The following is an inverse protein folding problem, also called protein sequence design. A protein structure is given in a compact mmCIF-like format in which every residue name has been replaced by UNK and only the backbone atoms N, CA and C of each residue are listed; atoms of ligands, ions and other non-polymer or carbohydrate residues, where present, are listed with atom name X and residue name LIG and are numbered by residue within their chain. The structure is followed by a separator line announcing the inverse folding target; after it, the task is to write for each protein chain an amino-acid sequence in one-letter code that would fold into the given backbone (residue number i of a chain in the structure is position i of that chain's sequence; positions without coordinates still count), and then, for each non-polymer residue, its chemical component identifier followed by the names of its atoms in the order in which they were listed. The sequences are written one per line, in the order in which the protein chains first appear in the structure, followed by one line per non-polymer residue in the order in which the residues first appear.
data_IF_908306795748
#
_entry.id   IF_908306795748
#
_cell.length_a   1.000
_cell.length_b   1.000
_cell.length_c   1.000
_cell.angle_alpha   90.00
_cell.angle_beta   90.00
_cell.angle_gamma   90.00
#
_symmetry.space_group_name_H-M   'P 1'
#
loop_
_entity.id
_entity.type
_entity.pdbx_description
1 polymer ?
#
# COMPACT_ATOMS: atom_id res chain seq x y z
N UNK A 1 21.10 -1.34 17.45
CA UNK A 1 20.30 -2.60 17.01
C UNK A 1 19.66 -3.85 16.96
N UNK A 2 19.05 -4.02 16.88
CA UNK A 2 17.85 -5.07 17.30
C UNK A 2 18.58 -6.69 17.73
N UNK A 3 20.00 -6.62 17.90
CA UNK A 3 20.89 -7.47 18.79
C UNK A 3 21.53 -6.86 19.78
N UNK A 4 20.92 -5.52 19.89
CA UNK A 4 21.40 -5.11 21.47
C UNK A 4 22.97 -4.06 21.12
N UNK A 5 23.63 -4.33 19.92
CA UNK A 5 24.98 -3.54 19.38
C UNK A 5 24.50 -1.95 19.55
N UNK A 6 25.07 -1.25 20.37
CA UNK A 6 24.95 0.55 19.75
C UNK A 6 26.32 0.63 19.43
N UNK A 7 25.37 1.78 18.06
CA UNK A 7 26.32 2.56 16.96
C UNK A 7 26.54 3.83 17.02
N UNK A 8 27.60 4.36 17.22
CA UNK A 8 27.59 5.85 17.56
C UNK A 8 27.94 5.89 19.04
N UNK A 9 27.54 7.45 19.50
CA UNK A 9 27.81 7.46 21.28
C UNK A 9 26.58 8.09 21.51
N UNK A 10 25.65 7.63 22.28
CA UNK A 10 24.29 8.07 22.49
C UNK A 10 24.38 9.55 23.70
N UNK A 11 23.50 10.57 23.23
CA UNK A 11 23.64 11.26 24.36
C UNK A 11 22.51 10.85 25.64
N UNK A 12 22.15 9.87 25.48
CA UNK A 12 21.17 9.67 26.22
C UNK A 12 21.44 7.96 26.45
N UNK A 13 21.26 7.67 27.93
CA UNK A 13 21.38 5.99 28.23
C UNK A 13 20.34 5.48 27.21
N UNK A 14 20.78 4.37 26.56
CA UNK A 14 19.86 3.50 25.80
C UNK A 14 19.48 2.35 26.71
N UNK A 15 18.40 2.48 26.93
CA UNK A 15 17.44 0.85 26.82
C UNK A 15 17.64 -0.27 26.02
N UNK A 16 17.94 -1.38 26.04
CA UNK A 16 17.68 -2.08 25.36
C UNK A 16 16.50 -3.25 25.52
N UNK A 17 14.96 -3.19 25.14
CA UNK A 17 14.24 -3.47 25.33
C UNK A 17 13.09 -4.17 24.28
N UNK A 18 14.25 -5.54 24.05
CA UNK A 18 13.93 -6.37 22.81
C UNK A 18 14.54 -7.70 22.91
N UNK A 19 14.08 -8.86 22.70
CA UNK A 19 14.43 -9.81 22.40
C UNK A 19 13.69 -10.57 20.70
N UNK A 20 14.01 -10.03 19.41
CA UNK A 20 13.78 -10.47 18.64
C UNK A 20 13.71 -11.85 18.14
N UNK A 21 12.74 -12.89 17.75
CA UNK A 21 13.35 -13.68 17.23
C UNK A 21 14.48 -13.84 16.02
N UNK A 22 14.60 -12.55 15.11
CA UNK A 22 15.55 -12.55 14.16
C UNK A 22 16.57 -11.90 14.73
N UNK A 23 17.44 -11.65 16.10
CA UNK A 23 18.70 -10.67 16.33
C UNK A 23 19.35 -11.86 16.54
N UNK A 24 19.48 -13.13 16.43
CA UNK A 24 20.60 -14.03 15.92
C UNK A 24 21.37 -14.28 14.53
N UNK A 25 20.17 -12.91 13.59
CA UNK A 25 20.49 -12.75 12.01
C UNK A 25 21.26 -11.62 12.03
N UNK A 26 21.25 -10.73 12.75
CA UNK A 26 21.82 -9.50 12.98
C UNK A 26 23.63 -9.41 12.75
N UNK A 27 24.30 -10.88 12.07
CA UNK A 27 25.89 -11.35 11.95
C UNK A 27 26.54 -10.45 11.15
N UNK A 28 27.79 -9.91 11.30
CA UNK A 28 28.52 -9.59 10.27
C UNK A 28 29.52 -10.43 9.47
N UNK A 29 29.19 -10.33 7.92
CA UNK A 29 30.47 -10.90 7.37
C UNK A 29 30.82 -9.81 5.89
N UNK A 30 32.14 -10.65 6.14
CA UNK A 30 33.42 -8.90 5.24
C UNK A 30 32.94 -7.96 5.61
N UNK A 31 32.99 -6.96 4.83
CA UNK A 31 32.86 -5.30 5.26
C UNK A 31 32.31 -4.74 4.19
N UNK A 32 31.93 -3.06 4.37
CA UNK A 32 30.87 -2.89 3.70
C UNK A 32 31.62 -1.93 2.35
N UNK A 33 32.93 -2.16 2.30
CA UNK A 33 33.23 -2.11 0.94
C UNK A 33 33.42 -3.85 0.28
N UNK A 34 33.14 -5.01 0.81
CA UNK A 34 32.86 -6.20 0.33
C UNK A 34 31.49 -6.22 -0.65
N UNK A 35 30.80 -5.92 0.65
CA UNK A 35 29.54 -5.37 0.80
C UNK A 35 28.88 -4.75 -0.63
N UNK A 36 29.91 -3.85 -0.88
CA UNK A 36 29.44 -2.92 -2.46
C UNK A 36 29.93 -3.22 -3.43
N UNK A 37 31.13 -4.12 -3.34
CA UNK A 37 31.90 -4.07 -4.78
C UNK A 37 31.09 -6.05 -4.89
N UNK A 38 30.40 -6.55 -4.44
CA UNK A 38 29.37 -7.79 -4.63
C UNK A 38 28.06 -8.01 -4.70
N UNK A 39 27.61 -7.33 -4.05
CA UNK A 39 26.21 -7.27 -3.52
C UNK A 39 25.14 -5.91 -3.98
N UNK A 40 25.81 -4.46 -3.53
CA UNK A 40 25.33 -3.34 -4.31
C UNK A 40 25.71 -3.05 -6.31
N UNK A 41 26.71 -3.75 -6.05
CA UNK A 41 27.33 -3.91 -8.11
C UNK A 41 26.40 -5.03 -8.47
N UNK A 42 25.83 -5.97 -8.10
CA UNK A 42 25.04 -7.02 -8.96
C UNK A 42 23.54 -6.23 -9.05
N UNK A 43 23.48 -5.77 -7.37
CA UNK A 43 21.94 -4.87 -7.86
C UNK A 43 21.87 -3.55 -8.81
N UNK A 44 22.78 -2.78 -8.86
CA UNK A 44 22.94 -1.40 -9.37
C UNK A 44 22.46 -2.10 -11.18
N UNK A 45 20.91 -0.51 -11.23
CA UNK A 45 20.82 -0.82 -12.50
C UNK A 45 19.80 -1.61 -12.60
N UNK A 46 19.47 -3.11 -12.00
CA UNK A 46 17.99 -3.43 -11.10
C UNK A 46 17.25 -2.97 -10.58
N UNK A 47 15.84 -2.26 -11.38
CA UNK A 47 15.39 -0.90 -9.97
C UNK A 47 14.45 -1.49 -9.30
N UNK A 48 13.91 -2.87 -9.06
CA UNK A 48 13.15 -3.42 -8.08
C UNK A 48 14.70 -3.71 -6.83
N UNK A 49 15.64 -4.24 -7.30
CA UNK A 49 16.53 -4.27 -6.07
C UNK A 49 16.91 -3.25 -5.93
N UNK A 50 16.92 -1.82 -6.29
CA UNK A 50 17.50 -0.55 -5.78
C UNK A 50 16.58 -0.38 -5.20
N UNK A 51 15.27 0.01 -5.25
CA UNK A 51 14.14 0.44 -4.34
C UNK A 51 13.67 -0.20 -3.14
N UNK A 52 14.19 -2.12 -3.67
CA UNK A 52 14.29 -2.60 -2.06
C UNK A 52 15.63 -2.38 -0.63
N UNK A 53 17.09 -1.68 -1.77
CA UNK A 53 18.06 -1.42 -0.48
C UNK A 53 17.53 -0.02 -0.02
N UNK A 54 16.75 0.65 -1.08
CA UNK A 54 16.32 2.06 -1.17
C UNK A 54 15.55 2.04 0.69
N UNK A 55 14.27 1.07 0.49
CA UNK A 55 13.79 0.88 1.77
C UNK A 55 14.42 0.74 2.93
N UNK A 56 15.79 -0.20 2.86
CA UNK A 56 16.78 -0.66 3.90
C UNK A 56 17.38 0.48 4.60
N UNK A 57 17.92 1.50 3.61
CA UNK A 57 18.54 2.96 3.66
C UNK A 57 17.74 3.51 4.28
N UNK A 58 16.48 3.64 3.87
CA UNK A 58 15.16 4.59 4.39
C UNK A 58 14.89 4.25 5.76
N UNK A 59 15.01 2.86 6.41
CA UNK A 59 14.53 2.45 7.61
C UNK A 59 15.03 3.42 8.69
N UNK A 60 16.42 3.62 9.29
CA UNK A 60 16.76 4.59 10.05
C UNK A 60 16.72 5.81 9.53
N UNK A 61 16.43 6.53 8.61
CA UNK A 61 16.01 7.61 8.04
C UNK A 61 14.80 8.38 8.16
N UNK A 62 13.77 7.41 8.40
CA UNK A 62 12.35 8.26 8.72
C UNK A 62 12.05 8.65 10.08
N UNK A 63 12.99 8.05 11.02
CA UNK A 63 13.18 8.78 12.44
C UNK A 63 13.72 10.19 12.25
N UNK A 64 14.71 10.14 11.68
CA UNK A 64 15.06 11.24 11.49
C UNK A 64 14.37 12.69 11.37
N UNK A 65 13.78 11.99 10.80
CA UNK A 65 12.36 13.42 9.77
C UNK A 65 11.33 13.48 10.58
N UNK A 66 11.14 12.43 11.41
CA UNK A 66 10.06 12.47 11.84
C UNK A 66 8.49 11.93 11.07
N UNK A 67 8.60 11.21 9.98
CA UNK A 67 7.86 10.70 9.38
C UNK A 67 7.48 9.27 9.30
N UNK A 68 6.14 8.79 9.45
CA UNK A 68 5.43 7.15 9.98
C UNK A 68 5.67 6.02 9.46
N UNK A 69 5.74 5.46 10.08
CA UNK A 69 5.94 3.93 9.01
C UNK A 69 5.73 3.51 7.65
N UNK A 70 6.62 3.14 6.95
CA UNK A 70 5.00 2.34 6.03
C UNK A 70 6.12 1.22 5.23
N UNK A 71 5.22 0.36 4.34
CA UNK A 71 5.67 -0.64 3.30
C UNK A 71 6.18 -0.85 2.02
N UNK A 72 6.87 -1.35 1.58
CA UNK A 72 6.86 -1.84 0.21
C UNK A 72 6.74 -3.26 0.02
N UNK A 73 5.38 -3.69 -0.38
CA UNK A 73 4.81 -5.02 -1.13
C UNK A 73 5.44 -5.13 -2.73
N UNK A 74 6.29 -6.00 -2.50
CA UNK A 74 6.84 -6.23 -4.18
C UNK A 74 5.95 -7.69 -4.37
N UNK A 75 5.00 -7.30 -5.32
CA UNK A 75 4.33 -8.60 -5.78
C UNK A 75 4.23 -8.88 -7.52
N UNK A 76 4.77 -10.46 -7.82
CA UNK A 76 4.76 -10.33 -9.37
C UNK A 76 4.68 -12.23 -9.10
N UNK A 77 4.41 -13.12 -10.13
CA UNK A 77 4.11 -14.25 -10.25
C UNK A 77 5.67 -15.18 -9.26
N UNK A 78 5.05 -16.47 -9.41
CA UNK A 78 6.87 -17.24 -8.64
C UNK A 78 8.10 -16.88 -9.45
N UNK A 79 9.06 -16.98 -8.83
CA UNK A 79 10.61 -17.14 -9.85
C UNK A 79 10.97 -15.91 -10.18
N UNK A 80 10.33 -14.59 -10.09
CA UNK A 80 10.69 -13.19 -10.37
C UNK A 80 11.26 -12.84 -9.40
N UNK A 81 12.13 -13.23 -8.70
CA UNK A 81 13.10 -12.66 -8.21
C UNK A 81 12.76 -11.67 -6.64
N UNK A 82 11.77 -11.69 -6.35
CA UNK A 82 11.16 -11.11 -4.92
C UNK A 82 11.59 -11.21 -3.68
N UNK A 83 11.55 -12.92 -3.52
CA UNK A 83 12.73 -12.84 -2.67
C UNK A 83 14.27 -12.63 -2.46
N UNK A 84 14.76 -13.30 -3.67
CA UNK A 84 16.38 -11.94 -3.68
C UNK A 84 16.39 -10.75 -3.63
N UNK A 85 15.18 -9.72 -4.64
CA UNK A 85 15.34 -8.89 -3.67
C UNK A 85 15.26 -8.45 -2.97
N UNK A 86 14.28 -8.52 -1.90
CA UNK A 86 13.87 -8.44 -0.07
C UNK A 86 15.71 -8.88 0.39
N UNK A 87 16.17 -10.25 0.36
CA UNK A 87 17.35 -10.51 0.54
C UNK A 87 18.50 -9.48 0.54
N UNK A 88 18.69 -9.13 -0.58
CA UNK A 88 19.50 -8.51 -1.02
C UNK A 88 19.31 -6.95 0.09
N UNK A 89 18.31 -6.36 0.21
CA UNK A 89 17.84 -5.28 1.13
C UNK A 89 18.26 -5.87 2.36
N UNK A 90 17.65 -6.73 2.95
CA UNK A 90 18.17 -7.20 4.25
C UNK A 90 19.54 -7.45 4.60
N UNK A 91 20.91 -8.15 3.48
CA UNK A 91 21.66 -8.21 3.68
C UNK A 91 22.65 -6.89 4.00
N UNK A 92 21.72 -6.17 3.92
CA UNK A 92 22.87 -4.56 4.47
C UNK A 92 22.97 -4.90 5.78
N UNK A 93 21.88 -4.92 6.48
CA UNK A 93 21.43 -5.18 7.91
C UNK A 93 21.98 -6.31 8.80
N UNK A 94 22.12 -7.84 8.31
CA UNK A 94 22.89 -9.34 8.51
C UNK A 94 22.39 -10.36 7.55
N UNK A 95 22.35 -11.31 8.34
CA UNK A 95 22.59 -13.01 7.25
C UNK A 95 20.80 -12.78 7.01
N UNK A 96 20.48 -12.48 5.52
CA UNK A 96 19.10 -12.74 5.28
C UNK A 96 18.38 -13.89 5.39
N UNK A 97 18.81 -14.94 5.88
CA UNK A 97 18.25 -16.11 5.82
C UNK A 97 17.88 -16.43 7.15
N UNK A 98 18.34 -15.78 8.08
CA UNK A 98 18.38 -15.55 9.49
C UNK A 98 17.40 -14.73 10.12
N UNK A 99 17.55 -13.21 8.77
CA UNK A 99 16.27 -12.18 8.94
C UNK A 99 15.35 -12.13 8.70
N UNK A 100 14.70 -13.07 7.99
CA UNK A 100 13.56 -13.70 7.05
C UNK A 100 12.46 -13.51 8.34
N UNK A 101 11.56 -12.53 8.20
CA UNK A 101 10.18 -12.98 9.18
C UNK A 101 9.05 -13.59 7.84
N UNK A 102 7.96 -14.13 8.24
CA UNK A 102 6.85 -14.49 7.60
C UNK A 102 5.49 -13.87 7.98
N UNK A 103 4.67 -13.75 7.12
CA UNK A 103 3.45 -12.99 7.39
C UNK A 103 3.03 -13.98 8.69
N UNK A 104 3.28 -15.34 8.61
CA UNK A 104 2.52 -16.82 8.75
C UNK A 104 2.64 -16.48 10.76
N UNK A 105 2.13 -15.20 11.50
CA UNK A 105 2.29 -15.16 13.00
C UNK A 105 0.91 -14.35 13.76
N UNK A 106 1.50 -14.19 14.67
CA UNK A 106 0.08 -13.67 15.66
C UNK A 106 -0.08 -12.59 15.01
N UNK A 107 -0.99 -11.30 15.50
CA UNK A 107 -0.47 -9.92 15.22
C UNK A 107 0.13 -9.61 16.31
N UNK A 108 0.43 -10.28 17.28
CA UNK A 108 0.91 -10.01 18.46
C UNK A 108 2.58 -10.25 18.01
N UNK A 109 2.78 -11.47 17.92
CA UNK A 109 4.12 -11.61 17.46
C UNK A 109 4.94 -10.31 16.48
N UNK A 110 3.86 -10.28 15.04
CA UNK A 110 4.54 -9.37 14.25
C UNK A 110 4.55 -7.94 15.34
N UNK A 111 3.75 -7.20 15.70
CA UNK A 111 3.50 -6.47 16.69
C UNK A 111 5.24 -6.19 17.70
N UNK A 112 5.08 -7.35 18.22
CA UNK A 112 6.27 -7.36 19.01
C UNK A 112 7.50 -7.21 18.01
N UNK A 113 7.76 -8.05 16.75
CA UNK A 113 8.92 -7.66 15.56
C UNK A 113 8.89 -6.30 15.33
N UNK A 114 8.11 -6.10 15.12
CA UNK A 114 8.04 -4.08 14.71
C UNK A 114 8.33 -3.30 15.45
N UNK A 115 8.05 -3.47 16.86
CA UNK A 115 8.78 -3.31 18.20
C UNK A 115 10.49 -3.17 18.00
N UNK A 116 10.71 -4.49 18.10
CA UNK A 116 12.22 -4.63 17.76
C UNK A 116 12.83 -4.04 16.68
N UNK A 117 12.51 -4.04 15.48
CA UNK A 117 12.59 -3.37 14.18
C UNK A 117 12.53 -1.61 14.17
N UNK A 118 12.35 -1.39 15.49
CA UNK A 118 11.50 0.41 15.36
C UNK A 118 13.08 1.07 15.32
N UNK A 119 12.55 1.85 13.90
CA UNK A 119 13.81 2.44 12.82
C UNK A 119 14.66 1.64 12.15
N UNK A 120 14.20 0.51 11.84
CA UNK A 120 14.96 -0.72 11.36
C UNK A 120 14.04 -1.23 10.52
N UNK A 121 14.69 -2.46 9.30
CA UNK A 121 14.05 -2.55 8.31
C UNK A 121 13.17 -4.02 8.90
N UNK A 122 11.84 -4.02 8.59
CA UNK A 122 11.15 -5.43 9.11
C UNK A 122 10.99 -6.24 7.62
N UNK A 123 11.12 -7.28 7.28
CA UNK A 123 11.53 -8.12 5.98
C UNK A 123 10.37 -9.46 6.22
N UNK A 124 8.95 -9.19 5.44
CA UNK A 124 8.03 -9.96 5.74
C UNK A 124 7.90 -10.98 4.58
N UNK A 125 8.64 -12.23 4.21
CA UNK A 125 8.53 -12.91 3.18
C UNK A 125 6.63 -13.36 2.72
N UNK A 126 6.36 -13.93 1.80
CA UNK A 126 5.16 -14.30 1.31
C UNK A 126 4.13 -14.92 2.12
N UNK A 127 3.29 -13.45 2.02
CA UNK A 127 2.01 -13.29 2.41
C UNK A 127 0.87 -14.33 1.66
N UNK A 128 1.21 -15.03 0.84
CA UNK A 128 0.46 -16.63 0.11
C UNK A 128 0.67 -17.49 1.35
N UNK A 129 1.81 -17.66 2.12
CA UNK A 129 2.16 -19.04 2.80
C UNK A 129 1.61 -19.13 4.22
N UNK A 130 -0.19 -19.65 4.08
CA UNK A 130 -0.28 -20.56 4.81
C UNK A 130 -1.02 -19.46 5.98
N UNK A 131 -0.97 -17.87 5.51
CA UNK A 131 -1.46 -16.50 6.79
C UNK A 131 -3.00 -16.29 5.76
N UNK A 132 -3.67 -16.39 7.10
CA UNK A 132 -5.21 -15.89 6.89
C UNK A 132 -5.25 -14.68 6.52
N UNK A 133 -5.98 -14.41 5.45
CA UNK A 133 -6.05 -12.99 4.90
C UNK A 133 -6.74 -11.59 5.86
N UNK A 134 -7.47 -12.43 6.82
CA UNK A 134 -8.55 -11.61 7.71
C UNK A 134 -6.88 -10.58 8.47
N UNK A 135 -6.14 -11.90 9.05
CA UNK A 135 -4.92 -11.72 9.61
C UNK A 135 -3.92 -10.83 9.58
N UNK A 136 -3.73 -10.95 7.93
CA UNK A 136 -2.42 -10.37 7.25
C UNK A 136 -3.18 -8.79 7.48
N UNK A 137 -4.16 -8.50 7.22
CA UNK A 137 -5.02 -7.30 7.22
C UNK A 137 -4.69 -6.50 7.96
N UNK A 138 -5.39 -7.56 9.16
CA UNK A 138 -4.99 -6.70 11.13
C UNK A 138 -3.55 -6.49 11.25
N UNK A 139 -2.86 -7.37 11.10
CA UNK A 139 -1.25 -7.56 10.85
C UNK A 139 -0.75 -6.07 10.39
N UNK A 140 -0.99 -5.82 9.13
CA UNK A 140 -0.47 -4.88 8.30
C UNK A 140 -0.93 -3.52 9.15
N UNK A 141 -2.02 -3.52 9.38
CA UNK A 141 -2.61 -2.32 9.68
C UNK A 141 -2.30 -1.72 11.39
N UNK A 142 -1.58 -3.02 12.11
CA UNK A 142 -1.22 -3.07 12.99
C UNK A 142 0.22 -1.64 12.84
N UNK A 143 1.40 -2.72 12.41
CA UNK A 143 2.42 -2.75 11.77
C UNK A 143 2.40 -0.87 11.21
N UNK A 144 2.02 -0.60 10.22
CA UNK A 144 1.89 0.57 9.75
C UNK A 144 1.27 2.10 10.43
N UNK A 145 0.35 1.25 11.73
CA UNK A 145 -0.13 2.81 12.77
C UNK A 145 0.94 2.67 13.40
N UNK A 146 1.95 1.93 13.67
CA UNK A 146 3.19 2.35 14.79
C UNK A 146 2.34 2.18 16.29
N UNK A 147 1.44 1.40 16.86
CA UNK A 147 1.09 0.73 17.50
C UNK A 147 0.44 -0.22 18.08
N UNK A 148 0.92 -0.85 19.28
CA UNK A 148 0.25 -2.13 19.63
C UNK A 148 -0.96 -1.69 20.51
N UNK A 149 -1.86 -3.01 20.53
CA UNK A 149 -2.98 -2.87 20.86
C UNK A 149 -2.83 -2.89 22.74
N UNK A 150 -3.47 -2.46 23.71
CA UNK A 150 -3.44 -1.87 24.83
C UNK A 150 -4.21 -3.16 25.48
N UNK A 151 -3.21 -3.08 26.37
CA UNK A 151 -3.62 -4.62 26.83
C UNK A 151 -3.48 -4.57 28.71
N UNK A 152 -4.52 -5.03 29.70
CA UNK A 152 -4.59 -5.24 31.15
C UNK A 152 -3.18 -5.52 31.76
N UNK A 153 -2.41 -5.12 32.81
CA UNK A 153 -1.63 -5.43 33.34
C UNK A 153 -2.01 -6.32 34.56
N UNK A 154 -1.65 -7.53 34.94
CA UNK A 154 -1.52 -8.79 35.82
C UNK A 154 -2.17 -8.36 36.99
N UNK A 155 -1.50 -6.78 37.75
CA UNK A 155 -1.33 -6.32 38.98
C UNK A 155 -2.84 -5.22 39.10
N UNK A 156 -3.23 -5.06 37.89
CA UNK A 156 -4.70 -3.83 37.61
C UNK A 156 -3.84 -2.63 36.78
N UNK A 157 -4.54 -1.46 36.11
CA UNK A 157 -4.13 -0.57 35.07
C UNK A 157 -3.80 -1.51 33.93
N UNK A 158 -3.17 -0.81 33.18
CA UNK A 158 -2.77 -0.91 31.51
C UNK A 158 -1.55 -1.63 31.30
N UNK A 159 -0.67 -2.20 30.78
CA UNK A 159 0.64 -2.72 30.42
C UNK A 159 1.38 -1.42 29.79
N UNK A 160 2.49 -1.06 29.15
CA UNK A 160 2.81 0.01 28.47
C UNK A 160 2.75 -0.15 27.29
N UNK A 161 2.03 0.65 26.04
CA UNK A 161 1.72 0.56 25.00
C UNK A 161 2.71 0.59 24.43
N UNK A 162 2.95 -0.48 23.68
CA UNK A 162 4.15 -0.17 22.94
C UNK A 162 3.76 0.58 21.56
N UNK A 163 5.03 1.39 21.23
CA UNK A 163 5.30 2.13 19.91
C UNK A 163 6.03 1.56 18.86
N UNK A 164 5.73 1.61 17.86
CA UNK A 164 6.87 1.41 16.84
C UNK A 164 7.05 2.56 15.50
N UNK A 165 8.19 2.62 14.95
CA UNK A 165 8.45 2.71 13.46
C UNK A 165 9.26 2.62 12.78
N UNK A 166 8.31 1.73 11.30
CA UNK A 166 9.77 0.80 10.67
C UNK A 166 9.66 1.02 9.25
N UNK A 167 10.25 0.82 8.88
CA UNK A 167 10.24 0.21 6.95
C UNK A 167 10.17 -1.38 6.66
N UNK A 168 9.04 -1.57 6.47
CA UNK A 168 8.78 -2.98 5.86
C UNK A 168 8.94 -3.04 4.28
N UNK A 169 9.80 -4.50 3.99
CA UNK A 169 9.81 -4.60 2.61
C UNK A 169 8.90 -6.23 3.05
N UNK A 170 7.72 -6.72 2.21
CA UNK A 170 6.74 -7.37 1.96
C UNK A 170 6.88 -8.05 0.50
N UNK A 171 6.89 -9.23 0.59
CA UNK A 171 6.69 -10.30 -0.93
C UNK A 171 5.73 -11.00 -1.27
N UNK A 172 4.69 -11.18 -2.24
CA UNK A 172 3.81 -11.85 -2.70
C UNK A 172 3.49 -12.59 -3.75
N UNK A 173 2.73 -12.75 -4.84
CA UNK A 173 2.30 -13.48 -5.87
C UNK A 173 1.08 -12.32 -6.34
N UNK A 174 0.48 -11.99 -5.85
CA UNK A 174 -0.37 -10.75 -5.94
C UNK A 174 -0.38 -9.65 -5.02
N UNK A 175 -1.26 -8.54 -5.29
CA UNK A 175 -0.98 -7.53 -4.71
C UNK A 175 -1.71 -7.33 -3.23
N UNK A 176 -1.78 -7.18 -2.39
CA UNK A 176 -2.77 -6.97 -0.92
C UNK A 176 -3.72 -6.92 -0.98
N UNK A 177 -4.49 -6.10 -1.52
CA UNK A 177 -5.91 -5.61 -2.07
C UNK A 177 -6.82 -6.86 -2.58
N UNK A 178 -6.05 -7.73 -3.63
CA UNK A 178 -6.58 -8.97 -4.29
C UNK A 178 -5.89 -9.82 -3.04
N UNK A 179 -5.34 -10.21 -3.00
CA UNK A 179 -4.84 -11.32 -1.74
C UNK A 179 -6.24 -11.43 -0.23
N UNK A 180 -6.32 -9.89 -0.50
CA UNK A 180 -7.13 -9.64 1.08
C UNK A 180 -8.72 -10.16 0.17
N UNK A 181 -9.10 -9.58 -1.20
CA UNK A 181 -10.94 -9.86 -1.46
C UNK A 181 -10.77 -11.52 -1.93
N UNK A 182 -9.69 -12.54 -1.98
CA UNK A 182 -9.97 -13.91 -2.12
C UNK A 182 -10.65 -14.68 -0.42
N UNK A 183 -10.78 -13.28 0.48
CA UNK A 183 -11.40 -13.86 1.69
C UNK A 183 -12.92 -13.59 1.98
N UNK A 184 -13.48 -13.12 0.20
CA UNK A 184 -14.45 -12.10 0.48
C UNK A 184 -14.59 -10.82 1.05
N UNK A 185 -13.52 -10.27 1.57
CA UNK A 185 -13.47 -8.99 2.23
C UNK A 185 -13.08 -7.79 1.65
N UNK A 186 -13.21 -6.52 1.53
CA UNK A 186 -12.90 -5.40 1.16
C UNK A 186 -11.64 -4.37 1.86
N UNK A 187 -10.74 -4.24 1.29
CA UNK A 187 -9.60 -3.73 1.61
C UNK A 187 -10.12 -1.78 1.74
N UNK A 188 -10.15 -1.22 2.86
CA UNK A 188 -10.31 -0.09 3.08
C UNK A 188 -9.04 1.24 2.22
N UNK A 189 -8.97 1.63 1.17
CA UNK A 189 -8.59 2.84 0.74
C UNK A 189 -7.23 3.33 1.53
N UNK A 190 -7.50 3.94 2.81
CA UNK A 190 -6.18 4.53 3.45
C UNK A 190 -5.64 3.35 4.19
N UNK A 191 -5.61 2.02 3.91
CA UNK A 191 -4.65 1.02 4.15
C UNK A 191 -3.70 1.13 2.87
N UNK A 192 -4.12 1.00 2.29
CA UNK A 192 -3.54 0.80 0.40
C UNK A 192 -2.46 1.87 0.43
N UNK A 193 -2.52 2.87 0.77
CA UNK A 193 -1.44 3.59 1.13
C UNK A 193 -0.29 3.63 1.86
N UNK A 194 -0.48 2.70 3.01
CA UNK A 194 1.19 2.69 3.96
C UNK A 194 2.06 1.47 3.39
N UNK A 195 0.90 0.65 2.70
CA UNK A 195 1.94 -0.55 2.01
C UNK A 195 2.13 -0.19 0.61
N UNK A 196 3.10 0.10 0.16
CA UNK A 196 2.60 0.20 -1.31
C UNK A 196 3.02 -1.08 -1.98
N UNK A 197 2.15 -1.38 -3.14
CA UNK A 197 2.49 -2.31 -3.83
C UNK A 197 2.80 -1.91 -5.22
N UNK A 198 4.06 -2.31 -5.48
CA UNK A 198 4.43 -2.22 -6.27
C UNK A 198 4.97 -3.57 -7.24
N UNK A 199 4.22 -3.49 -8.62
CA UNK A 199 4.66 -4.66 -9.46
C UNK A 199 6.19 -4.78 -9.48
N UNK A 200 6.95 -6.41 -9.32
CA UNK A 200 8.15 -6.54 -9.47
C UNK A 200 8.89 -6.58 -10.99
N UNK A 201 10.11 -5.66 -11.22
CA UNK A 201 10.79 -5.51 -12.41
C UNK A 201 11.87 -6.72 -12.30
N UNK A 202 11.40 -7.50 -13.41
CA UNK A 202 12.76 -9.01 -13.12
C UNK A 202 13.93 -7.90 -13.46
N UNK A 203 14.92 -8.84 -13.08
CA UNK A 203 16.35 -8.98 -13.41
C UNK A 203 16.13 -8.58 -15.03
N UNK A 204 16.95 -7.15 -15.14
CA UNK A 204 17.15 -7.03 -16.77
C UNK A 204 19.08 -7.00 -17.46
N UNK A 205 19.84 -6.24 -15.64
CA UNK A 205 21.20 -6.42 -15.84
C UNK A 205 21.64 -7.39 -15.21
N UNK A 206 22.02 -8.25 -16.09
CA UNK A 206 23.08 -9.33 -15.27
C UNK A 206 24.36 -9.40 -15.13
N UNK A 207 24.82 -8.26 -15.03
CA UNK A 207 26.09 -8.06 -15.16
C UNK A 207 27.82 -8.95 -15.58
N UNK A 208 28.20 -9.61 -15.14
CA UNK A 208 29.02 -10.43 -15.32
C UNK A 208 28.38 -12.05 -16.28
N UNK A 209 26.97 -12.34 -15.76
CA UNK A 209 26.27 -13.75 -16.10
C UNK A 209 25.95 -13.52 -16.83
N UNK A 210 25.94 -14.37 -17.42
CA UNK A 210 24.99 -15.27 -19.04
C UNK A 210 23.03 -14.39 -18.84
N UNK A 211 22.57 -15.29 -17.78
CA UNK A 211 21.12 -15.27 -17.80
C UNK A 211 21.15 -14.99 -16.03
N UNK A 212 19.65 -14.79 -16.00
CA UNK A 212 19.08 -14.07 -15.06
C UNK A 212 19.30 -15.55 -13.35
N UNK A 213 19.04 -16.38 -13.75
CA UNK A 213 19.70 -17.60 -12.83
C UNK A 213 20.78 -17.60 -12.61
N UNK A 214 21.86 -17.35 -13.38
CA UNK A 214 23.16 -17.42 -13.04
C UNK A 214 23.82 -15.77 -12.25
N UNK A 215 22.54 -14.96 -12.64
CA UNK A 215 22.98 -13.74 -11.72
C UNK A 215 21.91 -13.43 -10.23
N UNK A 216 20.61 -14.45 -10.13
CA UNK A 216 20.31 -14.38 -9.03
C UNK A 216 21.20 -15.96 -8.01
N UNK A 217 21.74 -16.64 -8.27
CA UNK A 217 22.57 -17.18 -7.57
C UNK A 217 23.79 -17.12 -6.91
N UNK A 218 24.39 -15.71 -8.44
CA UNK A 218 25.31 -15.25 -7.57
C UNK A 218 25.35 -14.23 -6.18
N UNK A 219 24.01 -13.35 -6.86
CA UNK A 219 23.55 -12.55 -5.86
C UNK A 219 23.00 -13.21 -4.27
N UNK A 220 22.95 -14.83 -4.45
CA UNK A 220 23.04 -15.46 -3.07
C UNK A 220 24.09 -15.35 -2.44
N UNK A 221 24.72 -15.76 -3.49
CA UNK A 221 26.69 -16.24 -2.80
C UNK A 221 27.17 -14.73 -2.22
N UNK A 222 26.68 -13.60 -3.14
CA UNK A 222 27.12 -12.71 -2.63
C UNK A 222 26.89 -11.82 -0.90
N UNK A 223 25.14 -11.98 -0.59
CA UNK A 223 24.72 -11.61 0.16
C UNK A 223 24.81 -12.96 1.35
N UNK A 224 25.79 -13.87 1.46
CA UNK A 224 25.62 -14.86 2.28
C UNK A 224 27.08 -14.70 2.63
N UNK A 225 27.88 -14.41 1.95
CA UNK A 225 29.45 -14.03 2.10
C UNK A 225 29.50 -12.57 2.92
N UNK A 226 29.19 -11.47 2.22
CA UNK A 226 29.03 -10.01 2.58
C UNK A 226 27.98 -9.52 3.12
N UNK A 227 27.26 -8.93 4.04
CA UNK A 227 26.50 -8.77 4.86
C UNK A 227 26.72 -7.98 6.72
N UNK A 228 25.77 -7.29 6.64
CA UNK A 228 25.71 -6.86 8.07
C UNK A 228 26.79 -5.82 8.22
N UNK A 229 28.21 -5.80 8.08
CA UNK A 229 28.90 -4.64 7.59
C UNK A 229 28.45 -3.16 7.31
N UNK A 230 27.66 -3.11 5.96
CA UNK A 230 27.10 -1.70 4.98
C UNK A 230 26.25 -1.29 5.62
N UNK A 231 24.78 -1.70 7.17
CA UNK A 231 24.36 -0.93 7.55
C UNK A 231 24.69 -0.68 8.64
N UNK A 232 25.79 -0.93 9.40
CA UNK A 232 26.58 -0.33 10.00
C UNK A 232 27.32 1.01 10.35
N UNK A 233 27.89 0.78 8.65
CA UNK A 233 28.37 1.79 8.85
C UNK A 233 27.50 3.17 7.91
N UNK A 234 26.62 2.90 7.35
CA UNK A 234 25.55 3.47 7.05
C UNK A 234 24.71 4.03 8.55
N UNK A 235 24.48 3.15 9.25
CA UNK A 235 23.68 4.08 10.38
C UNK A 235 24.94 4.69 11.50
N UNK A 236 26.16 4.45 11.47
CA UNK A 236 27.10 5.29 11.98
C UNK A 236 27.61 7.07 11.35
N UNK A 237 27.30 6.36 10.04
CA UNK A 237 27.25 7.89 8.76
C UNK A 237 26.22 9.01 9.22
N UNK A 238 24.89 8.43 9.39
CA UNK A 238 23.88 9.16 9.63
C UNK A 238 24.12 9.47 10.57
N UNK A 239 24.24 9.16 11.93
CA UNK A 239 24.55 9.68 13.15
C UNK A 239 25.70 10.82 13.07
N UNK A 240 26.10 10.76 12.46
CA UNK A 240 27.17 11.89 12.27
C UNK A 240 26.65 13.06 11.34
N UNK A 241 25.68 12.67 10.23
CA UNK A 241 25.14 13.80 9.26
C UNK A 241 23.54 13.55 9.60
N UNK A 242 23.43 13.85 10.51
CA UNK A 242 21.40 14.25 10.57
C UNK A 242 20.86 14.75 9.98
N UNK A 243 21.69 16.73 10.11
CA UNK A 243 20.85 17.58 9.58
C UNK A 243 21.41 17.34 7.61
N UNK A 244 22.57 16.81 7.74
CA UNK A 244 22.06 16.90 5.80
C UNK A 244 21.36 15.95 5.24
N UNK A 245 21.22 14.49 6.23
CA UNK A 245 19.96 13.99 5.87
C UNK A 245 18.55 14.41 6.15
N UNK A 246 18.14 15.34 6.91
CA UNK A 246 17.40 15.71 6.73
C UNK A 246 17.26 16.83 5.94
N UNK A 247 17.94 17.74 5.40
CA UNK A 247 18.12 18.72 4.60
C UNK A 247 17.49 18.17 2.60
N UNK A 248 18.33 16.72 2.66
CA UNK A 248 18.13 16.05 1.53
C UNK A 248 16.92 15.51 1.65
N UNK A 249 16.29 14.78 2.22
CA UNK A 249 14.50 14.66 2.25
C UNK A 249 13.94 15.23 2.16
N UNK A 250 13.81 16.90 2.61
CA UNK A 250 13.24 17.87 2.47
C UNK A 250 13.09 18.30 0.80
N UNK A 251 14.52 18.07 0.69
CA UNK A 251 14.91 18.78 -1.18
C UNK A 251 14.30 17.97 -2.13
N UNK A 252 14.20 16.47 -1.47
CA UNK A 252 13.40 15.59 -2.35
C UNK A 252 12.13 15.76 -2.41
N UNK A 253 11.41 15.90 -1.36
CA UNK A 253 10.00 15.89 -1.28
C UNK A 253 9.77 17.25 -1.66
N UNK A 254 10.31 18.26 -2.21
CA UNK A 254 10.05 19.50 -2.57
C UNK A 254 10.03 19.41 -4.29
N UNK A 255 11.15 18.49 -4.52
CA UNK A 255 11.14 18.18 -6.04
C UNK A 255 10.17 17.17 -6.34
N UNK A 256 9.65 16.13 -5.61
CA UNK A 256 8.52 15.61 -5.70
C UNK A 256 6.74 16.08 -5.63
N UNK A 257 6.82 17.14 -5.11
CA UNK A 257 5.81 18.04 -4.99
C UNK A 257 5.30 18.80 -6.42
N UNK A 258 6.03 18.77 -7.38
CA UNK A 258 6.40 19.80 -8.48
C UNK A 258 5.56 18.70 -9.41
N UNK A 259 6.05 17.78 -10.01
CA UNK A 259 5.15 17.09 -11.04
C UNK A 259 4.18 16.23 -10.89
N UNK A 260 3.43 16.39 -9.44
CA UNK A 260 2.06 15.86 -9.65
C UNK A 260 0.93 16.93 -9.52
N UNK A 261 0.05 16.50 -10.49
CA UNK A 261 -1.14 17.16 -10.72
C UNK A 261 -2.08 17.59 -9.50
N UNK A 262 -2.37 18.97 -9.11
CA UNK A 262 -3.85 19.10 -7.94
C UNK A 262 -4.76 18.47 -7.96
N UNK A 263 -4.86 17.92 -8.74
CA UNK A 263 -6.49 17.14 -9.14
C UNK A 263 -6.32 15.74 -8.84
N UNK A 264 -4.91 15.02 -8.88
CA UNK A 264 -4.65 13.60 -8.22
C UNK A 264 -5.02 13.46 -6.82
N UNK A 265 -5.97 12.38 -6.23
CA UNK A 265 -5.97 12.08 -5.21
C UNK A 265 -5.54 12.48 -4.45
N UNK A 266 -5.42 12.66 -2.74
CA UNK A 266 -4.49 13.01 -2.03
C UNK A 266 -4.04 11.93 -1.05
N UNK A 267 -4.00 10.54 -1.71
CA UNK A 267 -3.33 9.53 -1.32
C UNK A 267 -2.18 9.25 -2.35
N UNK A 268 -1.96 9.77 -3.98
CA UNK A 268 -0.87 9.81 -4.80
C UNK A 268 0.11 11.01 -4.08
N UNK A 269 -0.66 11.90 -3.71
CA UNK A 269 0.39 13.12 -2.87
C UNK A 269 0.97 12.18 -1.51
N UNK A 270 0.22 11.66 -0.61
CA UNK A 270 1.00 11.31 0.51
C UNK A 270 2.02 10.21 0.05
N UNK A 271 1.85 9.03 -0.99
CA UNK A 271 2.25 8.10 -1.37
C UNK A 271 3.95 8.87 -1.95
N UNK A 272 3.90 9.97 -2.53
CA UNK A 272 5.11 10.45 -2.86
C UNK A 272 5.72 10.79 -2.31
N UNK A 273 5.43 11.64 -0.90
CA UNK A 273 6.80 11.94 0.13
C UNK A 273 7.29 10.23 0.65
N UNK A 274 6.55 9.48 0.61
CA UNK A 274 7.27 7.76 0.82
C UNK A 274 8.68 7.62 -0.24
N UNK A 275 8.27 7.90 -1.50
CA UNK A 275 9.08 8.05 -2.53
C UNK A 275 10.27 8.52 -2.23
N UNK A 276 9.48 10.31 -2.13
CA UNK A 276 10.93 11.04 -1.92
C UNK A 276 11.73 10.45 -0.75
N UNK A 277 11.45 10.00 0.24
CA UNK A 277 12.53 9.39 1.55
C UNK A 277 12.58 8.35 1.03
N UNK A 278 12.18 7.72 0.11
CA UNK A 278 13.29 6.46 -1.01
C UNK A 278 14.71 6.78 -1.94
N UNK A 279 13.91 7.89 -2.60
CA UNK A 279 15.27 8.60 -2.91
C UNK A 279 16.38 9.10 -2.32
N UNK A 280 15.86 10.03 -1.49
CA UNK A 280 16.86 10.78 -0.35
C UNK A 280 17.77 9.72 0.35
N UNK A 281 17.01 7.87 0.32
CA UNK A 281 17.89 7.38 1.32
C UNK A 281 19.00 6.67 0.26
N UNK A 282 18.58 6.36 -1.03
CA UNK A 282 19.65 5.83 -2.11
C UNK A 282 20.29 7.02 -2.47
N UNK A 283 20.43 8.59 -2.35
CA UNK A 283 21.59 9.21 -3.00
C UNK A 283 22.32 9.50 -1.08
N UNK A 284 22.20 9.47 0.01
CA UNK A 284 22.60 9.11 0.75
C UNK A 284 23.27 8.03 0.77
N UNK A 285 22.68 7.04 0.54
CA UNK A 285 23.19 5.93 0.36
C UNK A 285 24.21 5.78 -0.29
N UNK A 286 25.08 6.06 -1.12
CA UNK A 286 26.28 6.53 -2.12
C UNK A 286 27.47 6.03 -1.32
N UNK A 287 27.24 6.64 0.14
CA UNK A 287 28.42 6.23 1.49
C UNK A 287 28.81 4.91 1.23
N UNK A 288 27.76 3.91 0.96
CA UNK A 288 28.28 2.41 1.07
C UNK A 288 27.66 1.84 -0.28
N UNK A 289 26.39 2.15 -1.33
CA UNK A 289 26.55 1.31 -1.99
C UNK A 289 27.44 1.71 -3.80
N UNK A 290 27.95 3.34 -3.53
CA UNK A 290 28.79 3.81 -4.65
C UNK A 290 27.91 4.00 -5.72
N UNK A 291 26.18 4.30 -5.79
CA UNK A 291 25.50 4.64 -6.99
C UNK A 291 25.37 5.99 -7.02
N UNK A 292 25.75 6.18 -8.02
CA UNK A 292 25.45 7.52 -8.93
C UNK A 292 24.18 8.28 -8.76
N UNK A 293 23.76 9.52 -8.46
CA UNK A 293 22.56 10.14 -8.12
C UNK A 293 21.30 10.26 -9.15
N UNK A 294 21.69 9.90 -10.34
CA UNK A 294 20.86 9.58 -11.69
C UNK A 294 20.13 8.62 -11.76
N UNK A 295 20.92 7.53 -11.73
CA UNK A 295 20.84 6.08 -11.70
C UNK A 295 19.72 5.90 -10.22
N UNK A 296 19.70 6.54 -8.97
CA UNK A 296 19.01 6.16 -7.63
C UNK A 296 17.78 6.96 -8.44
N UNK A 297 17.42 8.07 -8.76
CA UNK A 297 16.23 8.35 -9.45
C UNK A 297 15.77 7.76 -10.24
N UNK A 298 16.21 7.14 -11.78
CA UNK A 298 15.88 6.42 -12.54
C UNK A 298 15.21 5.08 -11.93
N UNK A 299 15.44 4.48 -10.21
CA UNK A 299 14.55 3.39 -9.97
C UNK A 299 13.68 3.75 -9.34
N UNK A 300 14.01 5.04 -8.51
CA UNK A 300 12.73 5.54 -7.32
C UNK A 300 11.45 5.84 -8.55
N UNK A 301 11.41 6.34 -9.66
CA UNK A 301 10.63 6.95 -10.63
C UNK A 301 10.12 5.93 -11.33
N UNK A 302 10.67 4.92 -11.68
CA UNK A 302 10.14 3.58 -12.24
C UNK A 302 9.56 2.74 -11.25
N UNK A 303 9.95 3.05 -9.62
CA UNK A 303 8.94 1.73 -9.01
C UNK A 303 7.54 3.02 -8.67
N UNK A 304 7.56 4.56 -8.18
CA UNK A 304 6.91 5.20 -8.30
C UNK A 304 5.75 5.45 -9.53
N UNK A 305 6.13 4.94 -10.89
CA UNK A 305 4.92 5.18 -12.12
C UNK A 305 4.84 3.46 -11.96
N UNK A 306 5.27 2.64 -11.78
CA UNK A 306 4.73 1.02 -11.68
C UNK A 306 3.60 1.33 -10.50
N UNK A 307 3.82 1.75 -9.63
CA UNK A 307 2.73 2.06 -8.68
C UNK A 307 1.54 2.50 -8.84
N UNK A 308 1.99 3.67 -9.69
CA UNK A 308 1.00 4.49 -10.26
C UNK A 308 0.17 4.39 -10.98
N UNK A 309 0.65 3.18 -12.58
CA UNK A 309 -0.19 2.48 -12.95
C UNK A 309 -1.10 1.42 -12.30
N UNK A 310 -1.18 1.06 -11.26
CA UNK A 310 -1.75 -0.23 -10.91
C UNK A 310 -2.81 0.32 -9.65
N UNK A 311 -2.32 1.58 -9.02
CA UNK A 311 -3.28 2.44 -8.12
C UNK A 311 -4.15 3.31 -8.75
N UNK A 312 -3.73 4.20 -9.97
CA UNK A 312 -4.32 4.61 -10.93
C UNK A 312 -4.08 6.81 -9.97
N UNK A 313 -4.73 7.51 -10.69
CA UNK A 313 -4.48 8.69 -10.22
C UNK A 313 -5.78 9.33 -9.22
N UNK A 314 -7.12 8.74 -9.76
CA UNK A 314 -7.96 9.26 -8.74
C UNK A 314 -8.05 8.83 -7.23
N UNK A 315 -9.38 8.98 -6.87
CA UNK A 315 -9.62 8.47 -5.37
C UNK A 315 -10.10 7.08 -5.13
N UNK A 316 -9.26 6.17 -5.16
CA UNK A 316 -10.13 5.04 -5.03
C UNK A 316 -11.05 4.40 -4.35
N UNK A 317 -11.63 5.21 -3.02
CA UNK A 317 -12.99 5.02 -2.60
C UNK A 317 -13.82 5.79 -3.22
N UNK A 318 -13.84 6.75 -4.00
CA UNK A 318 -14.80 6.99 -4.93
C UNK A 318 -14.91 5.99 -6.53
N UNK A 319 -14.08 5.68 -6.69
CA UNK A 319 -14.01 4.52 -7.70
C UNK A 319 -14.65 3.50 -7.49
N UNK A 320 -14.58 3.00 -6.18
CA UNK A 320 -15.21 1.63 -5.68
C UNK A 320 -16.56 2.16 -5.55
N UNK A 321 -17.16 3.35 -5.38
CA UNK A 321 -18.81 3.48 -5.21
C UNK A 321 -18.94 3.39 -6.11
N UNK A 322 -18.47 3.73 -7.03
CA UNK A 322 -18.80 4.19 -8.77
C UNK A 322 -19.03 2.34 -9.29
N UNK A 323 -17.81 1.59 -9.13
CA UNK A 323 -17.71 0.40 -9.54
C UNK A 323 -19.48 -0.21 -9.04
N UNK A 324 -19.21 -0.38 -7.22
CA UNK A 324 -20.20 -1.10 -6.74
C UNK A 324 -21.44 -0.58 -7.04
N UNK A 325 -21.82 0.70 -7.55
CA UNK A 325 -23.27 0.81 -7.97
C UNK A 325 -23.11 0.35 -9.56
N UNK A 326 -22.60 0.43 -10.86
CA UNK A 326 -22.54 -0.04 -11.84
C UNK A 326 -22.74 -1.89 -11.95
N UNK A 327 -22.07 -2.27 -11.01
CA UNK A 327 -22.17 -3.59 -11.06
C UNK A 327 -23.14 -4.39 -10.27
N UNK A 328 -24.16 -3.12 -9.66
CA UNK A 328 -25.58 -3.41 -8.99
C UNK A 328 -26.64 -3.57 -10.33
N UNK A 329 -26.09 -2.21 -11.00
CA UNK A 329 -27.08 -1.81 -12.14
C UNK A 329 -26.73 -3.11 -12.92
N UNK A 330 -25.94 -3.26 -13.42
CA UNK A 330 -25.54 -4.16 -14.06
C UNK A 330 -26.48 -5.58 -14.19
N UNK A 331 -26.05 -6.34 -12.64
CA UNK A 331 -26.56 -7.56 -12.48
C UNK A 331 -28.16 -7.22 -12.27
N UNK A 332 -28.22 -5.98 -11.81
CA UNK A 332 -30.58 -6.13 -11.48
C UNK A 332 -31.06 -5.34 -11.77
N UNK A 333 -30.27 -4.69 -12.56
CA UNK A 333 -31.04 -2.87 -13.82
C UNK A 333 -32.41 -3.78 -14.27
N UNK A 334 -32.20 -4.97 -14.93
CA UNK A 334 -33.05 -5.58 -15.69
C UNK A 334 -34.37 -6.17 -14.67
N UNK A 335 -33.65 -7.19 -13.70
CA UNK A 335 -34.42 -7.87 -13.03
C UNK A 335 -35.49 -7.10 -11.74
N UNK A 336 -34.74 -7.10 -11.07
CA UNK A 336 -35.46 -5.93 -9.54
C UNK A 336 -35.89 -4.78 -9.95
N UNK A 337 -35.60 -4.10 -10.65
CA UNK A 337 -36.78 -2.82 -11.31
C UNK A 337 -37.88 -3.16 -11.94
N UNK A 338 -38.87 -2.59 -11.93
CA UNK A 338 -40.04 -2.63 -12.81
C UNK A 338 -39.86 -1.37 -13.84
N UNK A 339 -40.26 -1.65 -14.59
CA UNK A 339 -40.27 -1.15 -15.85
C UNK A 339 -41.54 -0.46 -16.18
N UNK A 340 -41.21 1.43 -15.94
CA UNK A 340 -42.55 2.16 -16.14
C UNK A 340 -43.21 2.20 -17.54
N UNK A 341 -44.57 2.33 -17.39
CA UNK A 341 -45.74 1.84 -16.79
C UNK A 341 -45.78 0.30 -16.22
N UNK A 342 -45.54 -0.31 -14.83
CA UNK A 342 -45.36 -1.80 -14.26
C UNK A 342 -46.93 -2.28 -13.96
N UNK A 343 -47.31 -3.49 -14.48
CA UNK A 343 -48.40 -4.73 -13.39
C UNK A 343 -47.89 -5.44 -13.17
N UNK A 344 -48.06 -6.17 -11.44
CA UNK A 344 -47.26 -6.59 -10.83
C UNK A 344 -47.65 -8.20 -11.36
N UNK A 345 -49.22 -8.06 -12.10
CA UNK A 345 -49.92 -9.63 -12.42
C UNK A 345 -49.05 -9.86 -13.79
N UNK A 346 -48.64 -9.13 -14.98
CA UNK A 346 -47.93 -9.22 -16.02
C UNK A 346 -46.84 -9.69 -15.68
N UNK A 347 -45.59 -8.83 -15.04
CA UNK A 347 -44.17 -9.13 -14.70
C UNK A 347 -44.47 -9.24 -13.44
N UNK A 348 -44.24 -10.20 -12.67
CA UNK A 348 -43.91 -10.75 -10.91
C UNK A 348 -42.40 -10.29 -10.77
N UNK A 349 -41.82 -9.35 -9.94
CA UNK A 349 -40.29 -8.89 -9.90
C UNK A 349 -40.18 -9.29 -8.46
N UNK A 350 -39.42 -10.45 -8.49
CA UNK A 350 -38.52 -11.13 -6.87
C UNK A 350 -38.04 -9.62 -6.38
N UNK A 351 -37.80 -9.36 -4.87
CA UNK A 351 -36.75 -8.21 -4.52
C UNK A 351 -36.69 -7.17 -4.99
N UNK A 352 -38.36 -6.53 -5.38
CA UNK A 352 -37.80 -5.63 -6.10
C UNK A 352 -37.20 -4.22 -5.64
N UNK A 353 -36.43 -3.93 -5.96
CA UNK A 353 -34.76 -2.82 -5.54
C UNK A 353 -35.78 -1.23 -6.15
N UNK A 354 -36.46 -1.10 -7.29
CA UNK A 354 -37.25 -0.13 -7.38
C UNK A 354 -38.25 0.38 -8.65
N UNK A 355 -38.11 1.03 -9.39
CA UNK A 355 -38.57 0.94 -10.84
C UNK A 355 -37.74 1.85 -12.11
N UNK A 356 -37.57 1.40 -13.28
CA UNK A 356 -36.42 1.89 -14.22
C UNK A 356 -37.67 2.70 -15.09
N UNK A 357 -37.02 3.77 -16.28
CA UNK A 357 -37.44 4.54 -16.85
C UNK A 357 -36.68 4.40 -18.57
N UNK A 358 -37.04 4.00 -19.37
CA UNK A 358 -36.11 4.42 -20.80
C UNK A 358 -36.87 6.09 -21.20
N UNK A 359 -35.54 6.91 -21.63
CA UNK A 359 -36.45 8.37 -21.86
C UNK A 359 -36.60 7.89 -23.52
N UNK A 360 -37.50 8.84 -24.15
CA UNK A 360 -38.62 9.21 -24.77
C UNK A 360 -37.77 8.84 -26.09
N UNK A 361 -36.39 9.19 -26.19
CA UNK A 361 -35.75 8.70 -27.39
C UNK A 361 -34.28 7.56 -27.56
N UNK A 362 -34.44 6.20 -28.60
CA UNK A 362 -34.01 5.16 -28.27
C UNK A 362 -32.47 4.99 -27.48
N UNK A 363 -31.53 6.15 -27.56
CA UNK A 363 -30.43 6.29 -27.18
C UNK A 363 -30.61 7.26 -25.36
N UNK A 364 -31.79 7.36 -25.30
CA UNK A 364 -31.60 7.88 -23.54
C UNK A 364 -31.44 6.88 -22.67
N UNK A 365 -30.36 7.39 -21.91
CA UNK A 365 -29.65 6.30 -20.81
C UNK A 365 -30.95 6.43 -19.75
N UNK A 366 -31.09 4.99 -19.11
CA UNK A 366 -31.46 4.36 -18.48
C UNK A 366 -31.48 4.98 -17.14
N UNK A 367 -32.83 5.40 -16.81
CA UNK A 367 -33.08 5.69 -15.48
C UNK A 367 -33.48 4.84 -13.93
N UNK A 368 -33.21 4.58 -12.86
CA UNK A 368 -33.53 3.80 -12.25
C UNK A 368 -33.74 4.84 -10.64
N UNK A 369 -35.30 4.88 -10.47
CA UNK A 369 -36.01 4.98 -9.36
C UNK A 369 -35.50 3.79 -8.43
N UNK A 370 -34.89 3.99 -7.31
CA UNK A 370 -34.66 3.34 -6.02
C UNK A 370 -35.05 3.35 -4.98
N UNK A 371 -35.27 2.47 -4.66
CA UNK A 371 -35.59 2.59 -3.28
C UNK A 371 -34.68 2.34 -1.73
N UNK A 372 -35.09 3.74 -0.99
CA UNK A 372 -34.08 4.13 0.25
C UNK A 372 -33.01 2.72 0.83
N UNK A 373 -34.30 1.85 1.06
CA UNK A 373 -33.59 0.42 1.71
C UNK A 373 -32.44 -0.36 0.87
N UNK A 374 -33.00 -0.54 -0.35
CA UNK A 374 -32.40 -1.04 -1.43
C UNK A 374 -30.68 -0.30 -1.70
N UNK A 375 -30.78 0.76 -1.98
CA UNK A 375 -29.56 1.88 -1.48
C UNK A 375 -28.83 2.28 -0.99
N UNK A 376 -29.63 1.65 0.29
CA UNK A 376 -28.78 2.54 2.00
C UNK A 376 -28.42 0.70 2.34
N UNK A 377 -29.29 -0.34 2.31
CA UNK A 377 -28.65 -1.36 2.83
C UNK A 377 -27.53 -2.62 1.76
N UNK A 378 -28.00 -2.69 -0.06
CA UNK A 378 -27.73 -2.94 -0.52
C UNK A 378 -26.54 -2.46 -1.41
N UNK A 379 -26.68 -1.49 -1.77
CA UNK A 379 -25.75 -0.92 -2.97
C UNK A 379 -24.96 0.10 -2.56
N UNK A 380 -25.17 0.56 -1.42
CA UNK A 380 -23.93 1.26 -0.70
C UNK A 380 -23.62 1.22 0.55
N UNK A 381 -23.86 -0.27 0.65
CA UNK A 381 -23.32 -1.18 1.67
C UNK A 381 -21.96 -1.49 2.26
N UNK A 382 -21.48 -1.08 3.15
CA UNK A 382 -19.84 -0.69 3.33
C UNK A 382 -19.86 0.81 3.85
N UNK A 383 -20.25 1.30 3.18
CA UNK A 383 -20.47 2.74 3.10
C UNK A 383 -21.22 3.57 4.06
N UNK A 384 -21.13 5.04 3.96
CA UNK A 384 -22.04 5.62 4.91
C UNK A 384 -22.71 6.01 3.58
N UNK A 385 -24.04 6.11 3.30
CA UNK A 385 -25.05 6.17 2.00
C UNK A 385 -25.01 7.77 1.74
N UNK A 386 -24.73 8.65 2.77
CA UNK A 386 -24.98 9.98 2.32
C UNK A 386 -23.51 10.19 1.92
N UNK A 387 -22.56 10.09 1.77
CA UNK A 387 -21.18 10.21 1.71
C UNK A 387 -20.87 9.37 0.33
N UNK A 388 -21.79 8.27 -0.20
CA UNK A 388 -22.10 7.50 -1.40
C UNK A 388 -22.60 7.87 -2.52
N UNK A 389 -24.08 9.18 -1.58
CA UNK A 389 -24.95 9.52 -2.59
C UNK A 389 -24.01 10.96 -2.96
N UNK A 390 -23.31 11.25 -2.46
CA UNK A 390 -22.31 12.90 -2.55
C UNK A 390 -21.21 12.30 -3.84
N UNK A 391 -20.79 11.08 -3.45
CA UNK A 391 -19.79 10.90 -4.68
C UNK A 391 -20.80 10.65 -5.76
N UNK A 392 -21.53 9.44 -6.48
CA UNK A 392 -22.38 9.57 -7.21
C UNK A 392 -23.18 10.35 -8.11
N UNK A 393 -23.41 11.31 -7.25
CA UNK A 393 -23.94 12.81 -7.21
C UNK A 393 -22.80 13.34 -8.00
N UNK A 394 -21.48 13.95 -7.41
CA UNK A 394 -20.58 14.34 -8.39
C UNK A 394 -20.05 13.39 -9.73
N UNK A 395 -19.79 12.49 -9.78
CA UNK A 395 -19.80 11.23 -10.71
C UNK A 395 -20.99 11.19 -11.73
N UNK A 396 -22.00 12.51 -12.05
CA UNK A 396 -22.96 12.12 -12.30
C UNK A 396 -23.94 10.85 -12.72
N UNK A 397 -24.14 10.16 -11.84
CA UNK A 397 -24.72 8.44 -11.49
C UNK A 397 -25.87 8.83 -10.39
N UNK A 398 -25.94 9.97 -10.10
CA UNK A 398 -27.01 10.26 -8.89
C UNK A 398 -27.46 11.64 -9.29
N UNK A 399 -28.94 11.50 -9.30
CA UNK A 399 -29.68 12.68 -9.87
C UNK A 399 -30.17 13.40 -8.75
N UNK A 400 -29.51 14.49 -8.12
CA UNK A 400 -30.23 15.03 -6.88
C UNK A 400 -31.87 16.22 -7.11
N UNK A 401 -32.21 16.13 -5.88
CA UNK A 401 -33.39 16.66 -6.03
C UNK A 401 -33.14 18.79 -6.70
N UNK A 402 -34.60 18.99 -6.84
CA UNK A 402 -34.58 20.17 -7.29
C UNK A 402 -34.17 21.22 -6.33
N UNK A 403 -34.42 20.80 -5.40
CA UNK A 403 -34.21 22.20 -3.86
C UNK A 403 -32.89 22.10 -3.51
N UNK A 404 -31.98 21.21 -3.92
CA UNK A 404 -30.42 21.09 -3.55
C UNK A 404 -30.41 20.16 -1.76
N UNK A 405 -31.15 20.15 -1.33
CA UNK A 405 -31.20 19.73 0.05
C UNK A 405 -31.36 18.08 -0.34
N UNK A 406 -30.68 17.36 -0.03
CA UNK A 406 -30.26 16.00 0.64
C UNK A 406 -30.36 15.12 -1.12
N UNK A 407 -30.37 14.16 -0.81
CA UNK A 407 -30.53 13.17 -2.09
C UNK A 407 -31.39 12.17 -2.64
N UNK A 408 -32.69 12.40 -2.21
CA UNK A 408 -34.30 11.59 -2.62
C UNK A 408 -34.84 12.55 -3.64
N UNK A 409 -36.03 12.07 -4.15
CA UNK A 409 -36.42 12.87 -5.21
C UNK A 409 -38.04 11.75 -4.93
N UNK A 410 -39.05 12.87 -5.44
CA UNK A 410 -40.46 11.82 -5.53
C UNK A 410 -40.29 11.15 -6.59
N UNK A 411 -40.48 9.78 -7.00
CA UNK A 411 -40.77 8.91 -7.60
C UNK A 411 -41.98 9.38 -8.68
N UNK A 412 -41.88 9.61 -9.85
CA UNK A 412 -43.18 9.37 -11.03
C UNK A 412 -44.43 9.05 -10.08
N UNK A 413 -45.79 9.30 -10.29
CA UNK A 413 -46.80 8.73 -9.99
C UNK A 413 -46.75 7.14 -10.18
N UNK A 414 -46.90 6.59 -8.88
CA UNK A 414 -47.31 5.00 -9.62
C UNK A 414 -48.29 4.26 -8.92
N UNK A 415 -49.54 3.94 -9.43
CA UNK A 415 -50.60 3.66 -9.02
C UNK A 415 -50.90 5.23 -8.33
N UNK A 416 -51.14 5.95 -8.62
CA UNK A 416 -51.14 7.47 -7.79
C UNK A 416 -50.43 7.70 -6.45
N UNK A 417 -49.45 7.23 -6.11
CA UNK A 417 -48.68 7.19 -5.23
C UNK A 417 -47.20 7.81 -5.42
N UNK A 418 -46.30 8.36 -4.98
CA UNK A 418 -45.37 9.01 -4.84
C UNK A 418 -44.58 8.45 -3.58
N UNK A 419 -43.41 7.67 -3.52
CA UNK A 419 -42.46 7.51 -2.96
C UNK A 419 -41.28 8.23 -2.87
N UNK A 420 -40.27 8.45 -1.88
CA UNK A 420 -38.65 8.80 -1.95
C UNK A 420 -38.35 7.73 -2.38
N UNK A 421 -37.29 8.29 -3.16
CA UNK A 421 -36.24 7.50 -4.09
C UNK A 421 -34.75 8.01 -4.58
N UNK A 422 -33.82 7.46 -4.37
CA UNK A 422 -32.03 7.49 -5.23
C UNK A 422 -32.78 7.40 -6.63
N UNK A 423 -32.44 8.29 -7.32
CA UNK A 423 -32.84 8.61 -8.83
C UNK A 423 -30.98 8.13 -9.55
N UNK A 424 -30.90 6.77 -9.74
CA UNK A 424 -29.68 6.48 -10.38
C UNK A 424 -29.76 6.65 -12.13
N UNK A 425 -28.30 6.73 -12.54
CA UNK A 425 -28.22 7.23 -13.64
C UNK A 425 -27.12 6.00 -14.22
N UNK A 426 -27.33 5.41 -15.42
CA UNK A 426 -26.47 4.38 -16.23
C UNK A 426 -24.96 5.48 -16.47
N UNK A 427 -24.22 5.23 -16.27
CA UNK A 427 -23.18 5.77 -17.55
C UNK A 427 -22.11 5.17 -17.91
N UNK A 428 -21.98 4.37 -19.32
CA UNK A 428 -21.41 3.94 -19.42
C UNK A 428 -19.38 4.29 -19.79
N UNK A 429 -18.93 4.02 -19.23
CA UNK A 429 -17.87 4.56 -18.27
C UNK A 429 -16.52 4.68 -19.63
N UNK A 430 -16.53 6.31 -19.67
CA UNK A 430 -15.38 7.18 -19.87
C UNK A 430 -14.65 7.70 -18.68
N UNK A 431 -14.16 6.64 -18.09
CA UNK A 431 -13.44 7.47 -16.63
C UNK A 431 -11.84 8.02 -17.11
N UNK A 432 -12.07 8.49 -18.00
CA UNK A 432 -10.99 9.29 -18.90
C UNK A 432 -11.06 10.78 -19.50
N UNK A 433 -12.48 11.22 -18.86
CA UNK A 433 -12.92 12.58 -19.41
C UNK A 433 -12.28 13.25 -18.25
N UNK A 434 -10.55 14.03 -18.54
CA UNK A 434 -10.49 15.30 -17.55
C UNK A 434 -11.79 16.14 -18.06
N UNK A 435 -12.19 16.57 -17.02
CA UNK A 435 -13.08 17.89 -16.48
C UNK A 435 -11.93 19.25 -16.52
N UNK A 436 -12.47 20.42 -17.24
CA UNK A 436 -12.04 21.07 -17.53
C UNK A 436 -10.92 21.67 -16.27
#
# INVERSE_FOLDING_TARGET
MPDGEIIGTPENPVLFSGRSSAAAGYTVSGSAKSWRDNVARLAFGNYSMMTGIGAALAAPLIGLVGADGFGIHFYEQSSAGKTTTANVANSLYGNPDLLRLTWYGTALGLANEAAAHNDGLMPLDEVGQGADPVSVSQSAYALFNGVGKLQGAKDGGNRDLKRWRTVAISTGEMDLETFIATSGRKTKAGQLVRLLNIPLSKAVRFHDYQNGKQHADALKDAYQHHHGAAGREWIKWLADHQQQAIKTVRDCESRWRSPIPSDYGEQVHRVAARFAILEAALLLGEVVTGWDAQTCRDAIQHSYNAWLREFGTGNKEHQQIIEQTEAFLNAYGLSRFAPFPYSPADLPIKDLAGYRQRGEHDESPMIFYTFPATFEKEIACGFNAKQFAEVLKKAGMLTPPNSGRGYQRKSPRIQGRQINVYVLNYQPGDYNSSEE
#
